data_IF_174837539623
#
_entry.id   IF_174837539623
#
_cell.length_a   1.000
_cell.length_b   1.000
_cell.length_c   1.000
_cell.angle_alpha   90.00
_cell.angle_beta   90.00
_cell.angle_gamma   90.00
#
_symmetry.space_group_name_H-M   'P 1'
#
loop_
_entity.id
_entity.type
_entity.pdbx_description
1 polymer ?
#
# COMPACT_ATOMS: atom_id res chain seq x y z
N UNK A 1 -3.82 19.25 6.70
CA UNK A 1 -4.94 18.61 7.59
C UNK A 1 -4.51 16.62 7.06
N UNK A 2 -4.77 15.99 7.74
CA UNK A 2 -4.01 14.58 7.47
C UNK A 2 -4.95 14.11 6.97
N UNK A 3 -4.54 13.71 5.89
CA UNK A 3 -5.57 12.79 4.71
C UNK A 3 -5.31 11.53 4.75
N UNK A 4 -6.54 10.85 5.06
CA UNK A 4 -6.89 9.08 5.05
C UNK A 4 -5.84 8.43 3.77
N UNK A 5 -5.49 7.48 3.91
CA UNK A 5 -4.69 6.84 2.80
C UNK A 5 -4.90 5.61 3.13
N UNK A 6 -5.41 4.38 2.10
CA UNK A 6 -5.59 3.37 2.11
C UNK A 6 -4.61 2.66 1.29
N UNK A 7 -3.76 1.54 1.65
CA UNK A 7 -2.89 0.75 0.71
C UNK A 7 -2.76 -0.38 0.72
N UNK A 8 -2.36 -1.39 0.23
CA UNK A 8 -1.86 -2.89 0.60
C UNK A 8 -3.32 -2.99 -0.21
N UNK A 9 -4.14 -2.46 -1.26
CA UNK A 9 -5.14 -2.96 -1.82
C UNK A 9 -4.94 -3.79 -3.41
N UNK A 10 -5.88 -4.82 -3.44
CA UNK A 10 -4.78 -6.11 -4.86
C UNK A 10 -6.00 -5.59 -5.93
N UNK A 11 -7.36 -5.47 -5.43
CA UNK A 11 -8.28 -4.99 -6.49
C UNK A 11 -9.63 -5.60 -6.09
N UNK A 12 -10.89 -4.61 -6.70
CA UNK A 12 -12.32 -4.66 -6.10
C UNK A 12 -12.94 -5.75 -6.84
N UNK A 13 -12.57 -6.82 -7.64
CA UNK A 13 -12.73 -8.02 -7.49
C UNK A 13 -13.48 -8.86 -6.51
N UNK A 14 -12.02 -8.85 -5.96
CA UNK A 14 -12.78 -9.25 -5.12
C UNK A 14 -13.57 -8.39 -3.73
N UNK A 15 -14.66 -8.64 -4.02
CA UNK A 15 -16.05 -7.95 -3.11
C UNK A 15 -15.61 -7.72 -1.79
N UNK A 16 -14.90 -8.64 -1.34
CA UNK A 16 -14.68 -8.41 0.10
C UNK A 16 -13.52 -7.33 0.60
N UNK A 17 -12.79 -6.77 -0.42
CA UNK A 17 -11.73 -5.97 -0.43
C UNK A 17 -12.46 -4.79 -0.82
N UNK A 18 -13.53 -4.74 -1.59
CA UNK A 18 -14.64 -3.41 -2.28
C UNK A 18 -15.17 -2.80 -0.69
N UNK A 19 -15.83 -4.20 -0.37
CA UNK A 19 -16.49 -3.70 0.80
C UNK A 19 -16.12 -3.00 1.79
N UNK A 20 -14.62 -3.26 2.26
CA UNK A 20 -13.81 -2.90 3.12
C UNK A 20 -13.75 -1.42 3.10
N UNK A 21 -13.18 -0.61 1.40
CA UNK A 21 -13.05 0.55 0.93
C UNK A 21 -14.58 1.08 1.26
N UNK A 22 -15.40 0.88 0.79
CA UNK A 22 -16.64 1.49 0.59
C UNK A 22 -16.88 1.86 2.62
N UNK A 23 -16.90 0.61 3.42
CA UNK A 23 -17.18 0.71 4.84
C UNK A 23 -16.58 1.94 5.13
N UNK A 24 -14.64 1.48 5.17
CA UNK A 24 -14.01 2.67 5.55
C UNK A 24 -14.40 4.30 5.22
N UNK A 25 -15.01 4.63 4.28
CA UNK A 25 -15.42 5.76 3.47
C UNK A 25 -16.66 6.16 4.26
N UNK A 26 -17.55 5.02 4.19
CA UNK A 26 -18.73 5.84 5.50
C UNK A 26 -18.50 5.95 7.30
N UNK A 27 -17.73 4.88 7.25
CA UNK A 27 -17.38 5.07 9.10
C UNK A 27 -16.44 6.20 8.92
N UNK A 28 -15.41 6.81 8.05
CA UNK A 28 -15.03 7.82 8.67
C UNK A 28 -15.38 8.90 7.97
N UNK A 29 -16.87 8.60 7.10
CA UNK A 29 -17.03 10.19 6.72
C UNK A 29 -16.23 10.95 5.81
N UNK A 30 -15.48 10.62 5.43
CA UNK A 30 -14.47 10.96 4.16
C UNK A 30 -14.19 10.95 3.05
N UNK A 31 -13.67 11.01 2.12
CA UNK A 31 -13.27 9.94 0.52
C UNK A 31 -11.78 10.20 1.37
N UNK A 32 -10.90 8.67 1.35
CA UNK A 32 -10.28 8.42 1.39
C UNK A 32 -9.44 8.17 -0.18
N UNK A 33 -8.25 8.48 -0.25
CA UNK A 33 -7.22 7.87 -1.16
C UNK A 33 -7.02 6.54 -1.46
N UNK A 34 -7.34 5.45 -1.87
CA UNK A 34 -7.04 4.22 -2.40
C UNK A 34 -5.60 4.29 -3.38
N UNK A 35 -4.57 3.63 -2.84
CA UNK A 35 -3.76 3.51 -3.18
C UNK A 35 -4.00 1.43 -3.98
N UNK A 36 -4.46 1.38 -5.00
CA UNK A 36 -4.42 0.33 -5.87
C UNK A 36 -3.70 -0.32 -6.84
N UNK A 37 -3.02 -1.44 -6.47
CA UNK A 37 -2.64 -2.30 -7.68
C UNK A 37 -3.36 -2.86 -9.14
N UNK A 38 -4.53 -2.69 -9.27
CA UNK A 38 -5.53 -2.57 -10.44
C UNK A 38 -6.78 -1.83 -10.38
N UNK A 39 -6.20 -0.54 -10.89
CA UNK A 39 -6.98 0.46 -10.96
C UNK A 39 -8.29 0.35 -12.12
N UNK A 40 -7.86 -0.43 -13.11
CA UNK A 40 -9.08 -0.88 -13.91
C UNK A 40 -10.20 -1.40 -13.42
N UNK A 41 -9.94 -2.23 -11.83
CA UNK A 41 -11.08 -2.82 -11.81
C UNK A 41 -11.35 -2.18 -10.42
N UNK A 42 -11.08 -0.74 -9.97
CA UNK A 42 -11.50 0.04 -9.70
C UNK A 42 -12.86 1.22 -10.00
N UNK A 43 -12.37 1.32 -11.05
CA UNK A 43 -13.41 1.93 -12.18
C UNK A 43 -14.53 0.67 -12.89
N UNK A 44 -14.33 -0.52 -12.87
CA UNK A 44 -15.21 -1.36 -13.28
C UNK A 44 -16.07 -1.56 -11.92
N UNK A 45 -15.85 -1.44 -10.81
CA UNK A 45 -16.74 -1.93 -9.14
C UNK A 45 -17.14 -0.28 -9.25
N UNK A 46 -16.89 0.74 -9.95
CA UNK A 46 -17.12 2.02 -9.45
C UNK A 46 -16.34 3.04 -8.24
N UNK A 47 -15.59 2.17 -7.56
CA UNK A 47 -14.84 2.73 -6.40
C UNK A 47 -14.62 4.12 -6.26
N UNK A 48 -14.09 4.40 -7.60
CA UNK A 48 -13.57 5.79 -8.04
C UNK A 48 -15.00 7.00 -7.45
N UNK A 49 -16.42 6.56 -6.90
CA UNK A 49 -17.12 7.37 -6.76
C UNK A 49 -16.90 7.34 -5.38
N UNK A 50 -15.95 6.90 -4.20
CA UNK A 50 -15.70 6.81 -2.68
C UNK A 50 -14.46 6.78 -2.48
N UNK A 51 -13.81 6.60 -3.22
CA UNK A 51 -12.36 7.19 -2.70
C UNK A 51 -11.50 7.52 -4.06
N UNK A 52 -10.59 8.62 -3.52
CA UNK A 52 -9.92 8.76 -5.05
C UNK A 52 -8.62 7.92 -5.13
N UNK A 53 -8.88 7.21 -6.16
CA UNK A 53 -7.96 6.21 -7.04
C UNK A 53 -6.42 6.36 -7.42
N UNK A 54 -6.16 5.70 -6.83
CA UNK A 54 -4.09 6.06 -7.15
C UNK A 54 -3.23 5.01 -7.39
N UNK A 55 -3.25 4.77 -8.71
CA UNK A 55 -2.40 3.42 -8.71
C UNK A 55 -1.18 3.11 -8.15
N UNK A 56 -0.98 2.04 -7.56
CA UNK A 56 0.19 1.65 -7.37
C UNK A 56 0.49 -0.02 -7.46
N UNK A 57 0.90 -0.12 -8.98
CA UNK A 57 1.84 -0.89 -9.10
C UNK A 57 3.32 -1.27 -8.94
N UNK A 58 3.65 -2.18 -8.64
CA UNK A 58 4.73 -2.88 -7.80
C UNK A 58 5.69 -2.48 -9.31
N UNK A 59 6.74 -1.45 -9.67
CA UNK A 59 7.44 -1.64 -10.82
C UNK A 59 8.65 -1.78 -10.18
N UNK A 60 9.46 -2.99 -10.52
CA UNK A 60 11.05 -3.67 -10.01
C UNK A 60 12.28 -2.64 -10.61
N UNK A 61 13.38 -2.30 -9.88
CA UNK A 61 14.42 -2.13 -10.26
C UNK A 61 15.13 -2.46 -11.60
N UNK A 62 15.27 -1.94 -12.54
CA UNK A 62 15.87 -2.71 -14.09
C UNK A 62 17.01 -2.54 -13.74
N UNK A 63 17.33 -4.69 -14.40
CA UNK A 63 19.00 -4.86 -14.04
C UNK A 63 20.08 -3.73 -14.90
N UNK A 64 20.84 -3.66 -14.21
CA UNK A 64 21.77 -2.68 -15.23
C UNK A 64 21.78 -1.79 -14.63
N UNK A 65 20.65 -0.58 -13.95
CA UNK A 65 21.00 0.51 -13.54
C UNK A 65 21.90 0.82 -12.32
N UNK A 66 21.75 1.99 -11.92
CA UNK A 66 22.52 2.40 -10.68
C UNK A 66 21.85 1.99 -9.92
N UNK A 67 20.56 2.14 -9.79
CA UNK A 67 19.54 1.86 -8.35
C UNK A 67 19.28 0.15 -8.58
N UNK A 68 19.31 -0.49 -9.26
CA UNK A 68 19.43 -1.80 -9.19
C UNK A 68 20.27 -2.14 -8.20
N UNK A 69 22.05 -2.06 -9.02
CA UNK A 69 23.14 -2.31 -8.15
C UNK A 69 22.85 -1.76 -6.52
N UNK A 70 22.21 -0.42 -6.31
CA UNK A 70 22.24 -0.18 -4.90
C UNK A 70 21.35 -1.20 -4.36
N UNK A 71 20.19 -1.15 -4.38
CA UNK A 71 19.60 -2.39 -4.48
C UNK A 71 19.93 -3.54 -4.30
N UNK A 72 20.54 -3.85 -4.63
CA UNK A 72 20.87 -5.62 -4.95
C UNK A 72 22.23 -5.27 -3.75
N UNK A 73 23.01 -4.07 -3.70
CA UNK A 73 24.04 -3.94 -2.56
C UNK A 73 23.48 -4.30 -0.98
N UNK A 74 22.59 -3.41 -1.25
CA UNK A 74 21.73 -3.52 0.30
C UNK A 74 21.24 -4.77 0.50
N UNK A 75 20.39 -5.51 -0.39
CA UNK A 75 20.17 -6.49 -0.03
C UNK A 75 21.35 -7.95 0.55
N UNK A 76 22.45 -7.96 -0.31
CA UNK A 76 23.61 -8.44 0.10
C UNK A 76 23.96 -8.34 1.10
N UNK A 77 23.97 -6.89 1.99
CA UNK A 77 24.47 -6.68 3.23
C UNK A 77 23.58 -6.81 4.18
N UNK A 78 22.10 -6.76 3.87
CA UNK A 78 21.40 -6.81 4.92
C UNK A 78 19.85 -7.68 4.57
N UNK A 79 20.23 -8.72 4.10
CA UNK A 79 19.72 -10.42 4.06
C UNK A 79 17.96 -9.86 3.68
N UNK A 80 17.60 -8.36 2.76
CA UNK A 80 16.37 -7.96 3.13
C UNK A 80 16.24 -7.27 1.82
N UNK A 81 14.67 -7.44 1.45
CA UNK A 81 14.25 -6.81 0.02
C UNK A 81 13.69 -5.39 0.32
N UNK A 82 13.92 -4.61 1.29
CA UNK A 82 13.32 -3.54 1.40
C UNK A 82 13.57 -2.05 0.71
N UNK A 83 14.64 -2.08 0.36
CA UNK A 83 15.44 -1.29 -1.06
C UNK A 83 14.42 -1.61 -2.13
N UNK A 84 14.03 -2.88 -2.37
CA UNK A 84 13.89 -3.09 -3.70
C UNK A 84 12.19 -2.70 -3.56
N UNK A 85 11.72 -3.23 -2.29
CA UNK A 85 10.21 -2.96 -2.14
C UNK A 85 9.85 -1.36 -2.32
N UNK A 86 10.99 -0.35 -1.40
CA UNK A 86 10.66 1.05 -1.37
C UNK A 86 10.60 1.58 -2.50
N UNK A 87 11.88 0.64 -3.89
CA UNK A 87 11.66 1.68 -5.30
C UNK A 87 10.74 1.16 -6.20
N UNK A 88 10.03 -0.02 -5.91
CA UNK A 88 8.90 -0.42 -6.99
C UNK A 88 7.63 0.47 -6.42
N UNK A 89 7.52 0.48 -4.60
CA UNK A 89 6.51 1.46 -4.69
C UNK A 89 6.98 3.40 -4.24
N UNK A 90 7.45 3.67 -5.37
CA UNK A 90 7.94 5.04 -5.19
C UNK A 90 7.06 6.09 -5.50
N UNK A 91 5.76 5.45 -6.51
CA UNK A 91 4.80 6.62 -6.80
C UNK A 91 3.58 6.59 -5.67
N UNK A 92 3.51 5.79 -4.60
CA UNK A 92 2.94 5.61 -3.69
C UNK A 92 3.64 6.66 -2.28
N UNK A 93 5.02 6.61 -2.42
CA UNK A 93 5.63 7.29 -1.27
C UNK A 93 5.96 8.74 -1.88
N UNK A 94 4.93 9.32 -3.40
CA UNK A 94 5.71 10.60 -4.03
C UNK A 94 4.25 11.30 -3.25
N UNK A 95 3.17 10.59 -3.43
CA UNK A 95 1.74 10.92 -2.70
C UNK A 95 1.40 10.79 -1.94
N UNK A 96 2.14 10.20 -0.51
CA UNK A 96 1.93 10.32 0.89
C UNK A 96 2.78 11.48 1.54
N UNK A 97 2.35 12.18 3.12
CA UNK A 97 3.09 13.19 3.35
C UNK A 97 3.12 13.31 4.86
N UNK A 98 3.67 13.73 5.56
CA UNK A 98 3.97 13.35 6.80
C UNK A 98 2.61 13.64 7.68
N UNK A 99 2.09 13.33 8.34
CA UNK A 99 1.08 13.10 9.37
C UNK A 99 -0.06 12.68 8.86
N UNK A 100 -0.18 11.85 7.47
CA UNK A 100 -1.12 11.32 6.97
C UNK A 100 -1.65 10.07 7.69
N UNK A 101 -2.41 9.87 7.97
CA UNK A 101 -3.26 8.06 8.50
C UNK A 101 -2.92 7.78 7.50
N UNK A 102 -2.30 6.12 7.44
CA UNK A 102 -2.16 5.18 6.28
C UNK A 102 -2.85 3.74 7.08
N UNK A 103 -3.83 3.64 6.67
CA UNK A 103 -4.80 2.69 6.50
C UNK A 103 -4.59 1.15 5.89
N UNK A 104 -3.45 0.21 6.46
CA UNK A 104 -3.58 -0.91 5.27
C UNK A 104 -4.49 -1.64 5.97
N UNK A 105 -5.43 -1.89 4.56
CA UNK A 105 -6.75 -2.68 4.06
C UNK A 105 -5.99 -3.64 3.33
N UNK A 106 -7.31 -5.29 3.49
CA UNK A 106 -7.25 -5.81 3.07
C UNK A 106 -7.16 -7.42 3.95
N UNK A 107 -8.39 -7.59 4.18
CA UNK A 107 -8.89 -8.76 5.27
C UNK A 107 -8.09 -9.79 5.31
N UNK A 108 -7.21 -10.89 4.57
CA UNK A 108 -6.71 -11.86 5.67
C UNK A 108 -4.82 -11.53 5.04
N UNK A 109 -4.39 -10.65 4.82
CA UNK A 109 -3.10 -10.27 4.20
C UNK A 109 -2.29 -10.50 5.13
N UNK A 110 -2.13 -10.36 5.98
CA UNK A 110 -1.65 -10.68 7.24
C UNK A 110 -1.50 -12.12 7.77
N UNK A 111 -2.46 -13.03 7.17
CA UNK A 111 -3.11 -14.63 7.51
C UNK A 111 -1.82 -15.51 6.56
N UNK A 112 -1.10 -14.52 5.95
CA UNK A 112 -0.18 -15.77 5.00
C UNK A 112 1.45 -15.39 4.96
N UNK A 113 1.62 -16.48 4.64
CA UNK A 113 3.68 -16.38 4.37
C UNK A 113 3.93 -14.98 3.29
N UNK A 114 5.01 -14.28 3.99
CA UNK A 114 5.02 -13.26 3.22
C UNK A 114 4.96 -12.05 3.72
N UNK A 115 4.38 -11.93 4.72
CA UNK A 115 3.75 -10.85 5.80
C UNK A 115 5.07 -10.06 5.67
N UNK A 116 6.32 -9.78 5.93
CA UNK A 116 8.00 -9.23 5.48
C UNK A 116 7.33 -8.34 5.06
N UNK A 117 6.84 -8.46 3.49
CA UNK A 117 6.96 -7.38 2.57
C UNK A 117 5.64 -6.15 3.23
N UNK A 118 4.71 -6.67 3.72
CA UNK A 118 3.93 -5.59 4.29
C UNK A 118 4.74 -5.03 5.39
N UNK A 119 5.62 -5.13 6.01
CA UNK A 119 6.53 -4.80 7.08
C UNK A 119 6.88 -3.85 6.81
N UNK A 120 7.18 -4.08 5.27
CA UNK A 120 8.70 -3.01 4.62
C UNK A 120 7.59 -1.72 3.99
N UNK A 121 5.98 -2.04 3.76
CA UNK A 121 5.67 -1.05 3.29
C UNK A 121 5.09 -0.04 4.81
N UNK A 122 5.05 -0.66 6.07
CA UNK A 122 5.02 0.03 7.11
C UNK A 122 6.20 0.89 7.37
N UNK A 123 6.97 0.39 7.45
CA UNK A 123 8.29 0.91 8.15
C UNK A 123 8.72 2.37 6.84
N UNK A 124 8.42 2.14 5.56
CA UNK A 124 8.39 3.04 4.77
C UNK A 124 7.76 4.60 4.94
N UNK A 125 6.29 4.06 4.71
CA UNK A 125 5.68 5.22 5.73
C UNK A 125 5.51 5.75 6.42
N UNK A 126 6.64 5.15 7.73
CA UNK A 126 7.24 5.48 8.90
C UNK A 126 8.23 6.31 8.81
N UNK A 127 9.13 5.99 7.80
CA UNK A 127 9.89 7.23 7.49
C UNK A 127 9.55 8.21 6.92
N UNK A 128 8.21 8.31 6.14
CA UNK A 128 7.73 9.46 5.68
C UNK A 128 6.98 10.19 6.74
N UNK A 129 7.12 9.69 7.93
CA UNK A 129 5.96 10.22 8.79
C UNK A 129 4.73 10.26 9.29
N UNK A 130 4.36 9.20 8.18
CA UNK A 130 2.98 8.68 8.38
C UNK A 130 2.67 8.05 9.57
N UNK A 131 1.40 8.13 9.88
CA UNK A 131 0.87 7.28 11.08
C UNK A 131 -0.01 5.84 10.34
N UNK A 132 0.67 4.87 10.75
CA UNK A 132 -0.31 3.51 10.12
C UNK A 132 -0.91 2.62 10.74
N UNK A 133 -1.98 2.22 10.58
CA UNK A 133 -3.20 1.63 11.35
C UNK A 133 -3.13 0.20 10.56
N UNK A 134 -3.71 -0.93 11.28
CA UNK A 134 -4.25 -2.28 11.18
C UNK A 134 -5.76 -1.75 10.84
N UNK A 135 -6.35 -2.06 9.60
CA UNK A 135 -7.92 -1.51 10.01
C UNK A 135 -8.83 -2.92 8.66
N UNK A 136 -9.35 -3.84 9.37
CA UNK A 136 -10.36 -4.98 8.85
C UNK A 136 -9.16 -5.87 8.41
N UNK A 137 -8.47 -5.76 8.87
CA UNK A 137 -7.19 -7.26 8.80
C UNK A 137 -7.49 -8.22 9.84
N UNK A 138 -7.59 -9.16 9.02
CA UNK A 138 -7.23 -10.40 10.26
C UNK A 138 -5.86 -10.78 10.30
N UNK A 139 -5.63 -11.17 11.39
CA UNK A 139 -3.89 -11.23 12.08
C UNK A 139 -3.47 -13.02 12.35
N UNK A 140 -2.89 -13.77 11.84
CA UNK A 140 -2.30 -14.82 12.46
C UNK A 140 -1.66 -15.15 13.81
N UNK A 141 -2.53 -15.11 14.67
CA UNK A 141 -1.38 -15.39 15.72
C UNK A 141 -0.13 -16.13 16.12
#
# INVERSE_FOLDING_TARGET
MSTIRLYYHGGSANHGCEAIVRSTAKILGVEPTLFSASPDEELQYHVEQTAEVVEDRYIPAKKGTLTYFLCAADHKLNHHDYQFIRHGHKALLQKVSAGDICLSIGGDNYCYAGTDKLGYYNRMLHEKGCKTVLWGCSVEP
#
